data_IF_291016864228
#
_entry.id   IF_291016864228
#
_cell.length_a   1.000
_cell.length_b   1.000
_cell.length_c   1.000
_cell.angle_alpha   90.00
_cell.angle_beta   90.00
_cell.angle_gamma   90.00
#
_symmetry.space_group_name_H-M   'P 1'
#
loop_
_entity.id
_entity.type
_entity.pdbx_description
1 polymer ?
#
# COMPACT_ATOMS: atom_id res chain seq x y z
N UNK A 1 7.68 31.23 46.30
CA UNK A 1 6.96 29.84 45.85
C UNK A 1 5.91 29.35 44.91
N UNK A 2 4.81 30.17 45.40
CA UNK A 2 3.97 29.71 43.59
C UNK A 2 4.34 30.01 42.24
N UNK A 3 4.52 31.33 42.02
CA UNK A 3 5.39 31.48 40.42
C UNK A 3 6.45 30.23 40.16
N UNK A 4 6.78 29.97 41.11
CA UNK A 4 8.29 28.97 40.95
C UNK A 4 7.41 27.36 40.58
N UNK A 5 6.32 27.04 41.41
CA UNK A 5 5.48 26.04 40.84
C UNK A 5 4.85 25.46 39.81
N UNK A 6 4.28 27.56 39.79
CA UNK A 6 3.39 27.34 38.07
C UNK A 6 4.58 27.32 37.20
N UNK A 7 5.29 27.77 36.98
CA UNK A 7 6.45 27.54 36.15
C UNK A 7 7.19 26.40 35.65
N UNK A 8 7.14 25.09 37.23
CA UNK A 8 7.64 23.85 36.91
C UNK A 8 6.17 23.44 36.16
N UNK A 9 5.26 23.75 36.76
CA UNK A 9 4.00 23.02 36.26
C UNK A 9 4.20 23.02 34.96
N UNK A 10 3.91 24.29 34.22
CA UNK A 10 4.13 25.00 32.68
C UNK A 10 4.79 23.66 32.19
N UNK A 11 6.32 23.95 32.54
CA UNK A 11 7.48 23.16 31.78
C UNK A 11 7.58 21.88 31.70
N UNK A 12 6.75 21.06 32.63
CA UNK A 12 6.64 19.68 32.84
C UNK A 12 5.15 19.25 32.46
N UNK A 13 4.48 19.81 32.22
CA UNK A 13 2.84 19.68 31.75
C UNK A 13 2.82 19.48 30.29
N UNK A 14 3.00 21.21 30.45
CA UNK A 14 2.76 21.60 28.84
C UNK A 14 3.90 21.66 27.77
N UNK A 15 5.39 21.77 28.33
CA UNK A 15 6.59 21.65 27.49
C UNK A 15 6.75 20.27 27.25
N UNK A 16 6.57 18.97 27.80
CA UNK A 16 6.12 17.62 27.70
C UNK A 16 5.11 17.68 26.41
N UNK A 17 4.04 18.22 26.46
CA UNK A 17 2.82 17.52 25.37
C UNK A 17 3.32 18.69 24.01
N UNK A 18 3.93 19.90 24.09
CA UNK A 18 4.19 20.23 22.83
C UNK A 18 5.49 19.55 22.46
N UNK A 19 6.45 19.30 23.19
CA UNK A 19 7.07 18.62 22.67
C UNK A 19 6.67 17.44 21.84
N UNK A 20 6.06 16.51 22.29
CA UNK A 20 4.98 15.45 21.31
C UNK A 20 4.72 16.15 20.17
N UNK A 21 4.06 17.30 20.42
CA UNK A 21 3.45 17.53 18.97
C UNK A 21 4.30 18.40 18.10
N UNK A 22 5.16 19.02 18.17
CA UNK A 22 6.01 19.47 17.97
C UNK A 22 7.07 18.05 17.02
N UNK A 23 7.66 17.57 17.63
CA UNK A 23 8.54 16.76 17.52
C UNK A 23 8.14 15.42 16.67
N UNK A 24 6.30 15.27 16.56
CA UNK A 24 6.08 13.65 15.90
C UNK A 24 4.97 14.87 14.45
N UNK A 25 5.02 15.93 14.55
CA UNK A 25 5.11 17.00 13.35
C UNK A 25 5.67 16.81 12.42
N UNK A 26 6.69 16.89 12.98
CA UNK A 26 8.61 17.35 12.00
C UNK A 26 8.68 15.59 11.88
N UNK A 27 8.84 14.44 12.65
CA UNK A 27 9.08 13.02 12.12
C UNK A 27 8.02 13.02 10.78
N UNK A 28 6.51 13.54 10.90
CA UNK A 28 5.40 13.05 10.06
C UNK A 28 5.88 13.64 9.25
N UNK A 29 6.56 15.03 8.77
CA UNK A 29 6.78 15.63 7.50
C UNK A 29 7.96 15.37 7.11
N UNK A 30 8.71 14.40 7.62
CA UNK A 30 9.77 13.89 7.27
C UNK A 30 10.05 12.34 6.33
N UNK A 31 8.73 11.64 7.07
CA UNK A 31 8.61 10.67 6.47
C UNK A 31 7.28 10.24 5.69
N UNK A 32 6.76 10.99 6.03
CA UNK A 32 5.84 11.05 4.57
C UNK A 32 6.11 11.52 3.45
N UNK A 33 5.09 11.35 2.01
CA UNK A 33 5.73 12.27 0.92
C UNK A 33 3.98 12.82 0.73
N UNK A 34 3.92 13.83 1.17
CA UNK A 34 2.95 14.87 1.45
C UNK A 34 2.73 15.04 0.03
N UNK A 35 0.87 14.75 -0.60
CA UNK A 35 0.62 14.96 -1.57
C UNK A 35 0.61 13.89 -2.54
N UNK A 36 1.09 13.04 -2.13
CA UNK A 36 1.05 11.88 -2.89
C UNK A 36 -0.31 10.88 -2.19
N UNK A 37 -0.11 9.75 -3.18
CA UNK A 37 -1.29 8.96 -2.60
C UNK A 37 -0.96 8.08 -2.01
N UNK A 38 -2.22 7.25 -0.80
CA UNK A 38 -1.77 6.82 -0.25
C UNK A 38 -1.20 5.15 -1.12
N UNK A 39 -0.46 4.25 -0.77
CA UNK A 39 0.37 2.82 -1.38
C UNK A 39 -1.24 2.11 -2.29
N UNK A 40 -2.36 1.96 -1.43
CA UNK A 40 -3.03 1.48 -1.74
C UNK A 40 -4.07 1.50 -2.93
N UNK A 41 -3.81 3.42 -2.88
CA UNK A 41 -4.73 4.12 -3.93
C UNK A 41 -4.25 4.07 -5.18
N UNK A 42 -2.76 3.70 -5.43
CA UNK A 42 -1.45 3.87 -6.25
C UNK A 42 -1.92 2.20 -6.63
N UNK A 43 -1.75 1.47 -6.38
CA UNK A 43 -2.23 -0.05 -6.31
C UNK A 43 -3.73 -0.39 -7.22
N UNK A 44 -4.54 0.15 -6.45
CA UNK A 44 -5.96 0.09 -6.67
C UNK A 44 -6.32 1.00 -8.35
N UNK A 45 -5.40 2.05 -8.76
CA UNK A 45 -5.08 2.71 -10.02
C UNK A 45 -5.18 2.32 -11.22
N UNK A 46 -3.84 1.31 -10.65
CA UNK A 46 -2.70 0.53 -11.75
C UNK A 46 -3.35 -0.36 -12.04
N UNK A 47 -4.53 -1.41 -11.22
CA UNK A 47 -5.49 -2.16 -11.47
C UNK A 47 -6.70 -1.81 -12.30
N UNK A 48 -7.44 -0.83 -11.61
CA UNK A 48 -7.91 0.05 -12.70
C UNK A 48 -7.62 0.00 -14.55
N UNK A 49 -6.30 0.53 -14.82
CA UNK A 49 -6.06 1.49 -15.92
C UNK A 49 -5.70 0.02 -16.76
N UNK A 50 -5.40 -0.95 -16.09
CA UNK A 50 -5.18 -2.54 -16.81
C UNK A 50 -5.86 -3.83 -16.95
N UNK A 51 -7.18 -3.48 -16.24
CA UNK A 51 -8.15 -4.40 -16.49
C UNK A 51 -9.65 -3.75 -16.78
N UNK A 52 -10.65 -4.07 -17.60
CA UNK A 52 -12.27 -4.11 -18.23
C UNK A 52 -12.55 -4.14 -16.88
N UNK A 53 -14.09 -3.66 -16.73
CA UNK A 53 -15.05 -3.00 -15.47
C UNK A 53 -15.91 -4.84 -15.50
N UNK A 54 -15.73 -5.19 -16.14
CA UNK A 54 -16.69 -6.81 -16.38
C UNK A 54 -15.62 -8.03 -15.58
N UNK A 55 -14.32 -7.27 -15.96
CA UNK A 55 -13.03 -8.58 -15.51
C UNK A 55 -13.28 -9.12 -13.79
N UNK A 56 -13.30 -10.68 -13.82
CA UNK A 56 -13.86 -10.58 -12.38
C UNK A 56 -12.28 -10.66 -11.76
N UNK A 57 -11.73 -9.95 -10.95
CA UNK A 57 -10.47 -9.87 -10.81
C UNK A 57 -10.33 -10.36 -9.03
N UNK A 58 -9.12 -11.22 -9.27
CA UNK A 58 -8.74 -11.87 -8.16
C UNK A 58 -7.46 -11.26 -7.27
N UNK A 59 -7.28 -10.86 -6.12
CA UNK A 59 -6.72 -9.78 -5.19
C UNK A 59 -6.51 -10.28 -3.97
N UNK A 60 -5.23 -10.10 -3.70
CA UNK A 60 -4.96 -9.79 -2.15
C UNK A 60 -5.17 -8.55 -1.66
N UNK A 61 -6.12 -7.61 -2.67
CA UNK A 61 -6.15 -6.24 -2.39
C UNK A 61 -7.51 -6.17 -1.87
N UNK A 62 -8.49 -7.07 -1.75
CA UNK A 62 -9.94 -7.37 -1.21
C UNK A 62 -10.59 -6.13 -1.38
N UNK A 63 -10.76 -4.79 -0.48
CA UNK A 63 -11.87 -3.95 -0.78
C UNK A 63 -11.16 -2.52 -1.20
N UNK A 64 -9.94 -2.01 -1.26
CA UNK A 64 -9.09 -1.60 -2.09
C UNK A 64 -9.85 -1.45 -3.57
N UNK A 65 -9.01 -2.11 -4.17
CA UNK A 65 -9.39 -2.59 -5.50
C UNK A 65 -10.52 -2.50 -6.08
N UNK A 66 -11.35 -2.90 -5.17
CA UNK A 66 -13.13 -2.27 -5.50
C UNK A 66 -12.93 -0.86 -4.98
N UNK A 67 -13.19 -0.68 -4.38
CA UNK A 67 -13.43 1.32 -3.73
C UNK A 67 -12.85 1.91 -4.63
N UNK A 68 -11.37 2.01 -5.10
CA UNK A 68 -10.84 3.21 -5.58
C UNK A 68 -10.21 2.45 -6.84
N UNK A 69 -10.47 1.58 -7.06
CA UNK A 69 -10.25 0.70 -8.78
C UNK A 69 -11.89 0.86 -9.72
N UNK A 70 -12.85 0.68 -8.99
CA UNK A 70 -14.01 0.94 -9.72
C UNK A 70 -14.18 -0.47 -10.18
N UNK A 71 -13.64 -1.64 -9.42
CA UNK A 71 -13.47 -3.50 -10.11
C UNK A 71 -14.14 -4.29 -8.77
N UNK A 72 -14.74 -4.94 -9.48
CA UNK A 72 -15.41 -6.31 -9.23
C UNK A 72 -14.22 -7.22 -8.49
N UNK A 73 -13.48 -6.89 -7.64
CA UNK A 73 -12.51 -7.60 -6.84
C UNK A 73 -13.23 -8.80 -5.76
N UNK A 74 -12.50 -10.09 -6.19
CA UNK A 74 -12.73 -11.10 -4.77
C UNK A 74 -11.28 -11.23 -3.85
N UNK A 75 -11.09 -11.27 -2.61
CA UNK A 75 -10.10 -11.31 -2.09
C UNK A 75 -9.37 -13.20 -2.54
N UNK A 76 -8.78 -13.11 -2.55
CA UNK A 76 -7.31 -14.59 -2.05
C UNK A 76 -6.26 -14.44 -1.31
N UNK A 77 -6.34 -15.16 -0.52
CA UNK A 77 -4.86 -15.14 0.34
C UNK A 77 -3.92 -16.02 -0.57
N UNK A 78 -2.76 -15.49 -0.97
CA UNK A 78 -1.55 -15.76 -1.31
C UNK A 78 -0.89 -16.85 -1.23
N UNK A 79 -1.44 -18.09 -1.43
CA UNK A 79 -0.57 -19.63 -1.26
C UNK A 79 0.21 -19.46 -2.12
N UNK A 80 1.19 -20.48 -1.76
CA UNK A 80 2.81 -21.07 -2.57
C UNK A 80 2.92 -20.13 -3.34
N UNK A 81 1.95 -21.18 -4.63
CA UNK A 81 1.91 -20.57 -6.15
C UNK A 81 1.92 -19.34 -6.06
N UNK A 82 1.15 -18.61 -5.96
CA UNK A 82 0.67 -17.07 -6.02
C UNK A 82 2.29 -16.35 -5.60
N UNK A 83 2.82 -16.48 -4.20
CA UNK A 83 3.56 -16.06 -3.98
C UNK A 83 5.09 -16.13 -4.62
N UNK A 84 5.06 -17.77 -5.14
CA UNK A 84 6.24 -18.13 -6.55
C UNK A 84 6.35 -16.95 -7.26
N UNK A 85 4.95 -17.28 -7.74
CA UNK A 85 5.17 -15.84 -9.06
C UNK A 85 5.80 -14.78 -9.14
N UNK A 86 5.00 -13.87 -7.47
CA UNK A 86 5.71 -12.89 -7.12
C UNK A 86 7.25 -12.91 -6.51
N UNK A 87 8.15 -13.67 -6.44
CA UNK A 87 9.00 -13.38 -6.49
C UNK A 87 9.82 -13.98 -7.18
N UNK A 88 9.33 -14.60 -8.36
CA UNK A 88 10.30 -15.02 -9.57
C UNK A 88 9.21 -15.01 -10.76
N UNK A 89 8.70 -14.69 -11.26
CA UNK A 89 7.39 -14.21 -12.47
C UNK A 89 8.21 -14.88 -13.76
N UNK A 90 9.76 -14.70 -13.95
CA UNK A 90 10.14 -15.14 -14.98
C UNK A 90 10.28 -16.46 -15.01
N UNK A 91 9.93 -17.30 -14.34
CA UNK A 91 10.44 -18.88 -13.98
C UNK A 91 9.30 -19.42 -12.77
N UNK A 92 8.20 -19.43 -13.57
CA UNK A 92 6.50 -20.03 -12.82
C UNK A 92 6.75 -21.34 -13.02
N UNK A 93 6.57 -21.81 -11.76
CA UNK A 93 6.89 -24.19 -11.59
C UNK A 93 5.41 -24.39 -11.55
N UNK A 94 4.48 -23.52 -11.03
CA UNK A 94 3.21 -24.15 -10.68
C UNK A 94 2.40 -24.60 -12.10
N UNK A 95 1.97 -25.59 -12.32
CA UNK A 95 1.31 -26.04 -13.39
C UNK A 95 -0.25 -25.22 -13.65
N UNK A 96 -0.74 -25.36 -12.42
CA UNK A 96 -2.06 -24.57 -12.06
C UNK A 96 -2.07 -23.28 -12.89
N UNK A 97 -1.02 -22.18 -12.25
CA UNK A 97 -0.76 -21.33 -12.91
C UNK A 97 -0.69 -21.21 -14.04
N UNK A 98 0.27 -22.01 -15.04
CA UNK A 98 0.71 -21.69 -16.37
C UNK A 98 -0.38 -22.40 -16.74
N UNK A 99 -1.35 -23.17 -16.30
CA UNK A 99 -2.17 -23.72 -17.33
C UNK A 99 -3.39 -22.48 -17.57
N UNK A 100 -4.37 -22.16 -16.61
CA UNK A 100 -5.34 -21.08 -16.11
C UNK A 100 -4.57 -19.61 -16.12
N UNK A 101 -3.75 -19.07 -16.30
CA UNK A 101 -3.41 -17.73 -16.31
C UNK A 101 -1.89 -17.38 -17.44
N UNK A 102 -2.14 -16.12 -17.57
CA UNK A 102 -1.09 -15.26 -18.14
C UNK A 102 -0.09 -14.06 -16.94
N UNK A 103 0.84 -14.32 -17.09
CA UNK A 103 1.64 -12.69 -16.84
C UNK A 103 1.28 -11.81 -17.70
N UNK A 104 0.47 -10.73 -17.19
CA UNK A 104 0.04 -9.61 -18.16
C UNK A 104 0.86 -8.64 -18.00
N UNK A 105 1.46 -8.44 -16.50
CA UNK A 105 2.34 -7.30 -16.35
C UNK A 105 2.98 -7.46 -14.48
N UNK A 106 3.82 -6.91 -14.64
CA UNK A 106 4.73 -6.29 -13.47
C UNK A 106 4.26 -4.94 -13.19
N UNK A 107 4.17 -4.29 -11.96
CA UNK A 107 4.48 -2.55 -11.75
C UNK A 107 5.18 -2.42 -10.15
N UNK A 108 5.82 -2.01 -10.56
CA UNK A 108 6.67 -1.24 -9.15
C UNK A 108 6.06 0.00 -8.79
N UNK A 109 6.32 0.51 -8.13
CA UNK A 109 5.75 2.14 -7.09
C UNK A 109 7.07 2.52 -6.34
N UNK A 110 7.54 3.47 -6.84
CA UNK A 110 8.50 4.06 -5.99
C UNK A 110 8.20 4.45 -5.00
N UNK A 111 9.08 4.24 -3.53
CA UNK A 111 8.72 4.83 -2.07
C UNK A 111 8.36 6.55 -2.40
N UNK A 112 9.30 7.11 -3.71
CA UNK A 112 8.65 9.04 -3.96
C UNK A 112 7.13 8.97 -4.12
N UNK A 113 6.36 7.84 -4.85
CA UNK A 113 4.97 8.02 -5.25
C UNK A 113 4.20 7.92 -4.78
N UNK A 114 4.55 7.35 -3.14
CA UNK A 114 3.27 7.36 -2.41
C UNK A 114 3.45 8.14 -1.15
N UNK A 115 2.16 8.04 -0.49
CA UNK A 115 1.65 9.65 0.53
C UNK A 115 3.45 8.24 1.88
N UNK A 116 3.30 7.29 1.96
CA UNK A 116 3.77 6.59 3.54
C UNK A 116 5.68 6.27 3.13
N UNK A 117 5.86 7.24 2.03
CA UNK A 117 7.18 6.50 1.45
C UNK A 117 7.37 5.17 1.32
N UNK A 118 6.89 4.25 1.11
CA UNK A 118 6.85 3.08 0.84
C UNK A 118 6.63 2.24 -0.84
N UNK A 119 7.68 1.76 -1.17
CA UNK A 119 7.66 1.37 -2.37
C UNK A 119 6.45 0.52 -2.25
N UNK A 120 5.74 -0.62 -3.23
CA UNK A 120 5.02 -1.73 -3.59
C UNK A 120 5.51 -2.02 -5.32
N UNK A 121 5.55 -3.19 -4.92
CA UNK A 121 5.30 -4.53 -6.07
C UNK A 121 3.88 -5.16 -6.10
N UNK A 122 3.92 -5.15 -7.46
CA UNK A 122 2.25 -6.14 -7.98
C UNK A 122 2.59 -6.85 -8.99
N UNK A 123 1.94 -7.75 -9.38
CA UNK A 123 1.95 -8.39 -10.66
C UNK A 123 0.24 -8.92 -10.91
N UNK A 124 0.48 -8.78 -12.30
CA UNK A 124 -1.24 -8.95 -12.61
C UNK A 124 -1.32 -10.20 -13.77
N UNK A 125 -2.11 -11.59 -13.21
CA UNK A 125 -2.10 -12.42 -13.93
C UNK A 125 -3.53 -12.18 -14.50
N UNK A 126 -3.72 -12.25 -15.79
CA UNK A 126 -5.15 -13.23 -16.39
C UNK A 126 -5.39 -14.12 -16.74
N UNK A 127 -6.68 -14.87 -16.93
CA UNK A 127 -6.59 -15.90 -16.78
C UNK A 127 -6.82 -16.36 -18.30
N UNK A 128 -6.10 -17.40 -18.81
CA UNK A 128 -6.64 -18.13 -19.87
C UNK A 128 -7.68 -18.42 -20.71
N UNK A 129 -8.33 -18.02 -21.43
CA UNK A 129 -9.72 -18.13 -22.30
C UNK A 129 -9.79 -19.98 -22.64
#
# INVERSE_FOLDING_TARGET
>A
MAIVSSLLIFIFVVGQSLGVIFLDSRFKAKTINKGKPPVYVALSRILKENTNPDDIIVTNLDTWGSWYGERKTIWYPMGPEWRQVFFNPDKIEGSFILENYILAGEFEISPEETYERQGARAILLVRNQ
#
